data_IF_139218148869
#
_entry.id   IF_139218148869
#
_cell.length_a   1.000
_cell.length_b   1.000
_cell.length_c   1.000
_cell.angle_alpha   90.00
_cell.angle_beta   90.00
_cell.angle_gamma   90.00
#
_symmetry.space_group_name_H-M   'P 1'
#
loop_
_entity.id
_entity.type
_entity.pdbx_description
1 polymer ?
#
# COMPACT_ATOMS: atom_id res chain seq x y z
N UNK A 1 4.11 20.67 -1.89
CA UNK A 1 4.49 19.34 -1.82
C UNK A 1 3.31 18.75 -2.68
N UNK A 2 4.13 17.53 -3.15
CA UNK A 2 3.18 17.04 -4.28
C UNK A 2 1.89 16.34 -4.00
N UNK A 3 0.62 16.54 -4.63
CA UNK A 3 -0.17 15.75 -3.98
C UNK A 3 -0.71 14.55 -3.37
N UNK A 4 -1.05 14.14 -2.61
CA UNK A 4 -1.26 12.39 -1.80
C UNK A 4 -1.70 11.80 -3.23
N UNK A 5 -1.70 10.47 -3.18
CA UNK A 5 -2.59 9.46 -4.29
C UNK A 5 -3.05 8.44 -3.46
N UNK A 6 -4.24 8.59 -3.19
CA UNK A 6 -5.00 7.65 -2.58
C UNK A 6 -5.75 6.67 -3.08
N UNK A 7 -5.31 5.52 -3.49
CA UNK A 7 -5.65 3.92 -3.46
C UNK A 7 -6.86 3.60 -2.87
N UNK A 8 -7.71 3.95 -3.26
CA UNK A 8 -8.83 3.40 -2.56
C UNK A 8 -9.79 2.46 -2.66
N UNK A 9 -9.19 1.11 -2.16
CA UNK A 9 -10.06 -0.08 -2.04
C UNK A 9 -10.88 0.03 -1.18
N UNK A 10 -12.18 -0.47 -2.30
CA UNK A 10 -13.63 -0.91 -1.69
C UNK A 10 -13.54 -1.33 -0.23
N UNK A 11 -14.02 -0.83 1.01
CA UNK A 11 -13.96 -1.65 2.15
C UNK A 11 -13.21 -1.66 2.87
N UNK A 12 -12.26 -0.98 2.99
CA UNK A 12 -10.73 -0.61 3.59
C UNK A 12 -10.91 0.17 4.67
N UNK A 13 -12.07 0.85 5.24
CA UNK A 13 -12.15 1.85 5.96
C UNK A 13 -11.91 3.31 4.83
N UNK A 14 -11.66 2.84 3.40
CA UNK A 14 -11.43 4.06 2.96
C UNK A 14 -12.14 5.70 2.64
N UNK A 15 -13.69 5.14 2.57
CA UNK A 15 -14.56 6.02 3.02
C UNK A 15 -14.33 6.77 4.01
N UNK A 16 -13.97 6.53 5.42
CA UNK A 16 -14.06 7.35 6.80
C UNK A 16 -12.27 7.96 6.29
N UNK A 17 -11.50 7.92 6.04
CA UNK A 17 -9.77 8.17 5.40
C UNK A 17 -10.61 9.26 4.92
N UNK A 18 -11.15 9.57 3.39
CA UNK A 18 -11.90 10.22 2.40
C UNK A 18 -11.90 11.57 3.02
N UNK A 19 -13.10 10.84 3.48
CA UNK A 19 -14.07 11.99 4.46
C UNK A 19 -13.19 13.03 4.92
N UNK A 20 -11.95 12.58 5.71
CA UNK A 20 -11.24 13.42 7.21
C UNK A 20 -10.56 13.96 5.78
N UNK A 21 -9.62 13.45 5.25
CA UNK A 21 -8.95 13.54 4.42
C UNK A 21 -9.33 15.61 3.35
N UNK A 22 -10.81 14.72 3.13
CA UNK A 22 -11.92 15.82 2.37
C UNK A 22 -11.92 17.28 3.64
N UNK A 23 -12.29 17.06 4.68
CA UNK A 23 -12.09 18.46 6.03
C UNK A 23 -10.97 18.89 6.18
N UNK A 24 -9.92 17.82 6.39
CA UNK A 24 -8.59 18.63 6.34
C UNK A 24 -7.38 19.71 4.97
N UNK A 25 -8.35 18.60 3.83
CA UNK A 25 -6.90 19.67 2.47
C UNK A 25 -8.56 20.56 2.09
N UNK A 26 -9.72 20.84 2.54
CA UNK A 26 -10.92 21.42 1.96
C UNK A 26 -11.25 20.26 0.30
N UNK A 27 -12.29 20.64 0.16
CA UNK A 27 -13.08 19.92 -1.20
C UNK A 27 -12.44 20.76 -2.47
N UNK A 28 -11.65 21.94 -2.35
CA UNK A 28 -11.08 22.92 -3.53
C UNK A 28 -10.04 21.91 -4.80
N UNK A 29 -9.22 20.99 -2.98
CA UNK A 29 -7.88 20.80 -3.22
C UNK A 29 -8.28 19.14 -3.19
N UNK A 30 -9.09 18.61 -3.10
CA UNK A 30 -9.19 17.08 -3.67
C UNK A 30 -9.86 16.58 -4.17
N UNK A 31 -9.46 15.72 -5.63
CA UNK A 31 -9.87 15.27 -6.78
C UNK A 31 -10.35 13.99 -6.47
N UNK A 32 -11.30 13.28 -7.35
CA UNK A 32 -11.91 11.71 -7.40
C UNK A 32 -11.56 10.99 -8.78
N UNK A 33 -11.55 10.12 -8.83
CA UNK A 33 -11.90 9.10 -9.64
C UNK A 33 -11.48 7.88 -9.70
N UNK A 34 -13.25 7.84 -9.62
CA UNK A 34 -14.50 6.39 -9.48
C UNK A 34 -14.48 5.71 -11.05
N UNK A 35 -15.33 6.72 -12.14
CA UNK A 35 -15.66 6.36 -13.27
C UNK A 35 -16.34 7.52 -14.06
N UNK A 36 -16.16 7.51 -15.49
CA UNK A 36 -16.66 8.84 -16.20
C UNK A 36 -18.21 9.21 -15.83
N UNK A 37 -18.89 7.95 -15.59
CA UNK A 37 -20.26 8.30 -15.04
C UNK A 37 -20.64 8.43 -13.24
N UNK A 38 -19.61 8.34 -12.44
CA UNK A 38 -19.68 8.89 -11.16
C UNK A 38 -20.22 10.37 -11.45
N UNK A 39 -20.85 10.61 -10.45
CA UNK A 39 -21.10 12.16 -10.44
C UNK A 39 -20.22 12.67 -9.39
N UNK A 40 -19.29 11.62 -8.38
CA UNK A 40 -18.27 12.13 -7.72
C UNK A 40 -16.89 12.01 -8.35
N UNK A 41 -16.52 11.68 -9.87
CA UNK A 41 -15.28 11.97 -10.50
C UNK A 41 -15.58 13.64 -10.86
N UNK A 42 -14.40 13.91 -10.70
CA UNK A 42 -13.69 15.40 -10.85
C UNK A 42 -13.59 15.59 -12.52
N UNK A 43 -14.45 16.55 -12.55
CA UNK A 43 -14.40 17.31 -13.92
C UNK A 43 -13.20 17.47 -15.04
N UNK A 44 -12.51 17.53 -13.80
CA UNK A 44 -10.68 17.49 -14.60
C UNK A 44 -9.63 16.17 -14.91
N UNK A 45 -11.11 15.10 -14.21
CA UNK A 45 -10.14 13.35 -14.56
C UNK A 45 -10.98 13.58 -15.49
N UNK A 46 -12.31 13.69 -15.67
CA UNK A 46 -12.96 13.36 -16.85
C UNK A 46 -12.99 14.02 -18.02
N UNK A 47 -12.05 15.31 -17.57
CA UNK A 47 -11.23 15.82 -19.20
C UNK A 47 -9.90 15.52 -19.62
N UNK A 48 -8.90 15.08 -18.95
CA UNK A 48 -7.58 14.85 -19.12
C UNK A 48 -7.72 12.96 -19.37
N UNK A 49 -8.31 12.23 -18.70
CA UNK A 49 -7.73 11.15 -18.20
C UNK A 49 -8.78 10.10 -19.04
N UNK A 50 -10.51 10.65 -19.20
CA UNK A 50 -11.04 9.94 -19.88
C UNK A 50 -11.10 10.20 -21.70
N UNK A 51 -11.11 11.53 -21.35
CA UNK A 51 -11.66 12.56 -22.72
C UNK A 51 -10.24 12.18 -23.80
N UNK A 52 -9.71 13.28 -22.91
CA UNK A 52 -8.28 13.57 -23.83
C UNK A 52 -7.02 12.39 -23.92
N UNK A 53 -7.02 11.74 -22.47
CA UNK A 53 -6.22 10.65 -22.70
C UNK A 53 -4.83 11.25 -22.03
N UNK A 54 -4.66 12.49 -21.82
CA UNK A 54 -3.23 13.04 -21.48
C UNK A 54 -3.55 13.12 -19.86
N UNK A 55 -2.23 12.12 -19.04
CA UNK A 55 -1.65 11.90 -17.68
C UNK A 55 -1.10 12.95 -17.51
N UNK A 56 -0.15 13.37 -18.23
CA UNK A 56 0.87 14.39 -17.93
C UNK A 56 0.21 15.54 -17.96
N UNK A 57 -0.17 16.23 -18.61
CA UNK A 57 -1.11 17.36 -18.67
C UNK A 57 -2.50 17.42 -17.01
N UNK A 58 -3.51 16.28 -16.99
CA UNK A 58 -3.83 16.36 -15.82
C UNK A 58 -2.64 16.75 -14.74
N UNK A 59 -1.64 15.94 -14.56
CA UNK A 59 -1.20 16.14 -13.47
C UNK A 59 -0.57 17.42 -13.13
N UNK A 60 0.21 17.88 -14.37
CA UNK A 60 0.45 19.37 -14.27
C UNK A 60 -1.05 20.48 -14.05
N UNK A 61 -1.80 20.02 -14.34
CA UNK A 61 -3.77 20.74 -13.56
C UNK A 61 -3.49 20.88 -12.73
N UNK A 62 -3.76 19.34 -12.08
CA UNK A 62 -3.71 19.32 -10.15
C UNK A 62 -2.57 20.05 -9.62
N UNK A 63 -1.55 20.41 -9.95
CA UNK A 63 -0.20 21.14 -9.86
C UNK A 63 -0.53 22.34 -9.67
N UNK A 64 -1.39 22.97 -10.38
CA UNK A 64 -1.25 24.62 -10.71
C UNK A 64 -2.69 24.99 -10.24
N UNK A 65 -3.65 23.99 -9.78
CA UNK A 65 -4.48 24.17 -8.32
C UNK A 65 -4.23 24.03 -7.67
N UNK A 66 -3.28 23.42 -6.85
CA UNK A 66 -2.62 23.26 -5.92
C UNK A 66 -3.16 22.24 -5.09
N UNK A 67 -3.70 21.16 -5.26
CA UNK A 67 -4.25 19.67 -5.60
C UNK A 67 -3.33 19.15 -4.18
N UNK A 68 -4.03 18.67 -2.70
CA UNK A 68 -3.39 18.24 -2.45
C UNK A 68 -3.66 16.20 -1.90
N UNK A 69 -5.02 16.11 -2.53
CA UNK A 69 -5.51 14.68 -2.75
C UNK A 69 -6.07 14.56 -3.76
N UNK A 70 -5.77 13.11 -4.50
CA UNK A 70 -6.65 12.54 -5.29
C UNK A 70 -7.08 10.49 -4.87
N UNK A 71 -7.88 10.70 -4.54
CA UNK A 71 -8.91 9.17 -4.66
C UNK A 71 -9.39 8.66 -5.36
N UNK A 72 -9.60 7.11 -5.60
CA UNK A 72 -10.59 6.88 -6.81
C UNK A 72 -10.69 5.12 -6.60
N UNK A 73 -11.47 4.38 -6.92
CA UNK A 73 -10.76 2.76 -7.17
C UNK A 73 -10.29 2.45 -8.25
N UNK A 74 -9.13 2.60 -8.51
CA UNK A 74 -8.46 2.71 -9.19
C UNK A 74 -7.09 2.17 -8.94
N UNK A 75 -7.03 1.05 -10.41
CA UNK A 75 -5.53 0.26 -9.53
C UNK A 75 -4.36 1.06 -9.68
N UNK A 76 -3.80 1.14 -8.55
CA UNK A 76 -2.41 1.79 -8.42
C UNK A 76 -1.08 1.93 -9.31
N UNK A 77 -0.80 1.29 -9.80
CA UNK A 77 0.05 1.80 -11.07
C UNK A 77 -0.92 2.63 -12.46
N UNK A 78 -2.26 3.37 -11.96
CA UNK A 78 -2.55 4.31 -12.97
C UNK A 78 -2.10 5.79 -12.75
N UNK A 79 -1.70 5.81 -11.56
CA UNK A 79 -1.24 7.27 -10.92
C UNK A 79 -0.02 7.34 -10.58
N UNK A 80 0.94 5.80 -10.30
CA UNK A 80 2.21 6.33 -9.75
C UNK A 80 2.89 6.22 -10.00
N UNK A 81 2.87 6.72 -11.15
CA UNK A 81 4.18 7.33 -12.19
C UNK A 81 4.55 8.76 -12.10
N UNK A 82 2.84 9.16 -11.86
CA UNK A 82 2.93 10.35 -11.71
C UNK A 82 3.09 11.60 -10.19
N UNK A 83 3.03 11.22 -9.19
CA UNK A 83 2.66 11.09 -8.19
C UNK A 83 3.80 10.65 -7.23
N UNK A 84 4.32 9.40 -7.57
CA UNK A 84 5.58 8.47 -6.83
C UNK A 84 4.88 7.86 -6.08
N UNK A 85 5.70 6.53 -5.68
CA UNK A 85 5.40 5.93 -4.70
C UNK A 85 4.95 6.11 -3.31
N UNK A 86 6.24 7.44 -2.80
CA UNK A 86 6.36 7.82 -1.74
C UNK A 86 4.79 8.77 -1.03
N UNK A 87 4.06 8.94 -1.90
CA UNK A 87 2.72 10.09 -1.94
C UNK A 87 1.64 8.85 -2.64
N UNK A 88 1.86 7.80 -2.72
CA UNK A 88 0.91 6.44 -2.44
C UNK A 88 0.38 5.72 -1.58
N UNK A 89 -0.74 6.09 -0.99
CA UNK A 89 -1.00 5.68 0.11
C UNK A 89 -2.36 4.79 -0.26
N UNK A 90 -2.71 3.85 0.92
CA UNK A 90 -3.62 2.83 1.05
C UNK A 90 -3.78 2.31 2.44
N UNK A 91 -5.33 1.44 2.60
CA UNK A 91 -5.50 0.92 3.29
C UNK A 91 -5.94 -0.47 2.53
N UNK A 92 -5.78 -1.28 3.87
CA UNK A 92 -6.20 -3.11 3.17
C UNK A 92 -7.00 -3.40 4.52
N UNK A 93 -6.99 -4.72 4.52
CA UNK A 93 -8.22 -5.09 5.65
C UNK A 93 -8.34 -6.66 4.90
N UNK A 94 -8.39 -7.70 6.19
CA UNK A 94 -8.72 -9.26 6.12
C UNK A 94 -9.78 -9.25 4.86
N UNK A 95 -9.42 -10.31 3.57
CA UNK A 95 -9.61 -10.21 2.67
C UNK A 95 -11.46 -11.13 2.69
N UNK A 96 -11.95 -11.83 3.69
CA UNK A 96 -12.65 -12.10 4.19
C UNK A 96 -13.41 -11.49 5.04
N UNK A 97 -13.07 -10.73 5.96
CA UNK A 97 -14.23 -9.47 6.46
C UNK A 97 -14.50 -8.14 5.34
N UNK A 98 -13.53 -7.76 4.16
CA UNK A 98 -13.76 -6.87 3.34
C UNK A 98 -14.81 -7.77 2.02
N UNK A 99 -14.97 -8.76 1.95
CA UNK A 99 -15.60 -9.73 0.96
C UNK A 99 -16.86 -9.63 1.61
N UNK A 100 -17.22 -10.05 2.62
CA UNK A 100 -18.34 -9.93 3.40
C UNK A 100 -19.21 -8.54 3.94
N UNK A 101 -18.31 -7.59 4.15
CA UNK A 101 -18.62 -6.17 4.10
C UNK A 101 -19.22 -5.40 2.88
N UNK A 102 -18.87 -6.06 1.89
CA UNK A 102 -18.78 -5.56 0.20
C UNK A 102 -20.40 -6.37 0.26
N UNK A 103 -20.74 -7.76 -0.09
CA UNK A 103 -22.05 -8.33 0.17
C UNK A 103 -22.78 -7.38 0.82
N UNK A 104 -22.98 -7.57 1.80
CA UNK A 104 -23.80 -6.43 2.48
C UNK A 104 -24.15 -4.76 2.09
N UNK A 105 -23.00 -4.44 1.79
CA UNK A 105 -23.01 -2.98 1.15
C UNK A 105 -24.08 -3.10 -0.11
N UNK A 106 -23.88 -4.16 -0.95
CA UNK A 106 -24.44 -3.99 -2.14
C UNK A 106 -25.81 -4.73 -1.54
N UNK A 107 -26.34 -5.38 -0.85
CA UNK A 107 -27.56 -5.82 -0.36
C UNK A 107 -28.68 -4.45 0.18
N UNK A 108 -27.50 -3.75 1.06
CA UNK A 108 -28.22 -2.50 1.69
C UNK A 108 -28.46 -0.88 0.97
N UNK A 109 -27.39 -0.95 -0.18
CA UNK A 109 -27.48 -0.01 -0.94
C UNK A 109 -27.75 -0.24 -2.70
N UNK A 110 -27.77 -1.17 -3.34
CA UNK A 110 -27.10 -1.16 -4.23
C UNK A 110 -28.54 -2.38 -5.27
N UNK A 111 -29.49 -3.04 -3.94
CA UNK A 111 -30.70 -3.84 -4.05
C UNK A 111 -30.07 -5.40 -4.72
N UNK A 112 -29.26 -5.88 -4.01
CA UNK A 112 -28.83 -6.83 -4.26
C UNK A 112 -29.34 -8.40 -3.63
N UNK A 113 -30.49 -9.30 -3.89
CA UNK A 113 -31.30 -9.65 -3.62
C UNK A 113 -30.36 -11.64 -3.70
N UNK A 114 -29.29 -11.62 -3.57
CA UNK A 114 -28.45 -13.21 -3.77
C UNK A 114 -27.91 -13.14 -2.92
N UNK A 115 -27.51 -14.69 -2.50
CA UNK A 115 -26.65 -15.08 -1.57
C UNK A 115 -25.48 -14.18 -1.17
N UNK A 116 -24.87 -14.75 -0.11
CA UNK A 116 -23.34 -14.50 0.15
C UNK A 116 -22.26 -15.81 -1.23
N UNK A 117 -22.78 -16.27 -0.80
CA UNK A 117 -22.09 -17.43 -2.18
C UNK A 117 -21.92 -16.95 -3.77
N UNK A 118 -23.19 -16.83 -4.36
CA UNK A 118 -23.35 -16.15 -5.32
C UNK A 118 -22.90 -14.76 -5.49
N UNK A 119 -22.77 -14.06 -4.37
CA UNK A 119 -21.55 -12.56 -4.53
C UNK A 119 -20.59 -13.01 -4.99
N UNK A 120 -19.88 -14.02 -3.61
CA UNK A 120 -18.01 -13.72 -3.55
C UNK A 120 -17.27 -14.71 -4.71
N UNK A 121 -18.20 -15.30 -5.61
CA UNK A 121 -18.02 -15.79 -6.77
C UNK A 121 -17.68 -15.48 -8.20
N UNK A 122 -18.06 -14.59 -8.11
CA UNK A 122 -18.39 -13.33 -8.86
C UNK A 122 -16.34 -13.03 -9.17
N UNK A 123 -16.22 -12.90 -10.34
CA UNK A 123 -14.57 -12.54 -11.12
C UNK A 123 -14.23 -11.32 -10.42
N UNK A 124 -14.88 -10.34 -10.33
CA UNK A 124 -14.81 -8.86 -9.55
C UNK A 124 -14.42 -9.08 -8.17
N UNK A 125 -14.98 -9.76 -7.24
CA UNK A 125 -14.86 -9.64 -5.69
C UNK A 125 -13.88 -10.79 -5.60
N UNK A 126 -13.13 -11.52 -6.41
CA UNK A 126 -12.03 -12.90 -6.49
C UNK A 126 -10.30 -11.63 -6.13
N UNK A 127 -9.63 -12.01 -5.29
CA UNK A 127 -8.16 -11.33 -5.02
C UNK A 127 -8.18 -9.84 -5.59
N UNK A 128 -9.54 -8.99 -4.89
CA UNK A 128 -9.70 -7.94 -5.49
C UNK A 128 -8.45 -6.92 -4.85
N UNK A 129 -8.16 -6.76 -3.51
CA UNK A 129 -7.19 -6.00 -3.41
C UNK A 129 -5.58 -5.65 -4.02
N UNK A 130 -5.29 -7.46 -4.15
CA UNK A 130 -4.02 -7.85 -4.80
C UNK A 130 -4.22 -7.13 -6.42
N UNK A 131 -5.55 -7.49 -6.60
CA UNK A 131 -6.02 -6.39 -8.55
C UNK A 131 -5.52 -5.23 -8.02
N UNK A 132 -6.31 -4.42 -7.39
CA UNK A 132 -5.91 -3.01 -7.18
C UNK A 132 -4.39 -2.72 -6.95
N UNK A 133 -3.77 -3.15 -6.36
CA UNK A 133 -2.19 -3.09 -5.59
C UNK A 133 -1.46 -3.48 -7.14
N UNK A 134 -1.69 -4.42 -7.87
CA UNK A 134 -1.11 -4.93 -8.96
C UNK A 134 -0.06 -4.24 -9.48
N UNK A 135 1.73 -4.23 -9.75
CA UNK A 135 2.50 -3.54 -10.42
C UNK A 135 3.23 -2.38 -9.04
N UNK A 136 2.93 -2.57 -8.02
CA UNK A 136 3.09 -1.74 -6.86
C UNK A 136 3.85 -2.49 -5.77
N UNK A 137 4.99 -2.69 -5.77
CA UNK A 137 5.15 -3.72 -4.43
C UNK A 137 4.91 -2.74 -2.99
N UNK A 138 4.19 -3.85 -2.06
CA UNK A 138 3.62 -2.93 -0.97
C UNK A 138 4.63 -2.34 0.22
N UNK A 139 6.05 -3.03 -0.33
CA UNK A 139 6.76 -2.04 0.49
C UNK A 139 7.18 -0.89 0.01
N UNK A 140 7.26 -0.57 -1.34
CA UNK A 140 7.15 1.36 -1.87
C UNK A 140 5.81 2.13 -1.48
N UNK A 141 4.83 1.41 -1.49
CA UNK A 141 3.85 2.48 -0.92
C UNK A 141 4.25 3.64 0.18
N UNK A 142 4.28 4.37 -0.24
CA UNK A 142 4.37 5.38 1.24
C UNK A 142 3.74 5.19 1.92
N UNK A 143 2.16 4.72 2.26
CA UNK A 143 1.73 4.40 3.36
C UNK A 143 0.75 3.27 3.07
N UNK A 144 0.82 2.17 4.27
CA UNK A 144 0.10 1.11 4.08
C UNK A 144 -0.46 0.89 5.11
N UNK A 145 -1.97 1.54 5.37
CA UNK A 145 -2.50 1.38 6.63
C UNK A 145 -3.66 -0.28 6.85
N UNK A 146 -4.14 -0.80 8.22
CA UNK A 146 -4.94 -1.85 8.04
C UNK A 146 -6.23 -1.24 8.43
N UNK A 147 -7.00 -1.31 8.41
CA UNK A 147 -8.82 -1.56 8.57
C UNK A 147 -8.88 -1.51 9.69
N UNK A 148 -8.39 -2.95 10.44
CA UNK A 148 -8.43 -3.56 11.46
C UNK A 148 -7.53 -2.61 12.81
N UNK A 149 -6.47 -1.70 12.38
CA UNK A 149 -5.91 -0.79 13.40
C UNK A 149 -6.06 0.68 12.57
N UNK A 150 -6.92 1.17 12.38
CA UNK A 150 -7.02 2.38 11.76
C UNK A 150 -7.11 3.12 12.85
N UNK A 151 -7.15 3.42 13.99
CA UNK A 151 -6.24 4.93 15.00
C UNK A 151 -4.79 4.86 14.94
N UNK A 152 -4.55 3.96 14.70
CA UNK A 152 -3.07 4.03 14.62
C UNK A 152 -2.25 4.04 13.51
N UNK A 153 -3.17 3.49 12.33
CA UNK A 153 -2.90 3.83 10.72
C UNK A 153 -2.78 5.69 10.86
N UNK A 154 -3.99 6.05 11.18
CA UNK A 154 -4.32 7.25 11.28
C UNK A 154 -3.11 8.23 11.42
N UNK A 155 -2.98 7.60 12.76
CA UNK A 155 -1.37 8.44 13.90
C UNK A 155 0.05 8.53 12.89
N UNK A 156 0.09 7.61 12.52
CA UNK A 156 1.30 7.03 11.16
C UNK A 156 1.31 7.74 10.00
N UNK A 157 0.33 7.65 9.40
CA UNK A 157 0.02 8.87 8.23
C UNK A 157 0.42 9.83 8.70
N UNK A 158 -0.54 10.95 9.66
CA UNK A 158 -0.01 11.96 10.23
C UNK A 158 1.14 12.35 10.43
N UNK A 159 1.88 11.67 11.41
CA UNK A 159 3.35 12.23 11.41
C UNK A 159 4.62 11.74 10.49
N UNK A 160 4.04 10.98 9.41
CA UNK A 160 4.68 10.45 8.17
C UNK A 160 4.54 12.00 6.98
N UNK A 161 3.05 12.68 7.11
CA UNK A 161 2.83 13.81 5.86
C UNK A 161 3.32 15.34 6.74
N UNK A 162 2.95 15.14 7.84
CA UNK A 162 2.99 16.22 8.92
C UNK A 162 1.84 16.62 8.68
N UNK A 163 0.50 15.73 8.79
CA UNK A 163 -0.72 15.99 8.66
C UNK A 163 -1.86 16.07 9.85
N UNK A 164 -2.91 16.26 10.01
CA UNK A 164 -3.34 16.29 11.39
C UNK A 164 -4.93 15.99 10.91
N UNK A 165 -4.86 15.22 9.91
CA UNK A 165 -6.44 14.24 9.50
C UNK A 165 -6.86 13.72 10.94
N UNK A 166 -8.16 13.94 11.60
CA UNK A 166 -8.86 13.62 12.37
C UNK A 166 -9.51 12.12 12.51
N UNK A 167 -9.82 11.54 12.62
CA UNK A 167 -10.52 10.61 12.59
C UNK A 167 -12.38 11.03 12.67
N UNK A 168 -13.34 10.58 11.63
CA UNK A 168 -14.39 10.98 12.05
C UNK A 168 -15.40 10.03 12.28
N UNK A 169 -15.71 10.39 13.59
CA UNK A 169 -16.47 9.16 13.78
C UNK A 169 -17.77 9.67 12.96
N UNK A 170 -18.24 8.62 11.50
CA UNK A 170 -19.20 8.45 10.94
C UNK A 170 -20.12 7.40 12.42
N UNK A 171 -21.27 8.57 12.91
CA UNK A 171 -22.85 7.79 13.50
C UNK A 171 -23.21 6.90 12.86
N UNK A 172 -22.93 6.26 12.27
CA UNK A 172 -23.35 4.80 11.10
C UNK A 172 -23.15 3.50 12.20
N UNK A 173 -24.91 3.16 12.92
CA UNK A 173 -25.25 2.19 13.83
C UNK A 173 -24.38 0.89 13.31
N UNK A 174 -23.01 1.07 14.00
CA UNK A 174 -22.89 -0.52 14.20
C UNK A 174 -22.19 -0.64 15.33
N UNK A 175 -22.70 -1.14 16.47
CA UNK A 175 -22.36 -1.35 17.85
C UNK A 175 -21.43 -2.32 18.01
N UNK A 176 -20.64 -2.88 16.91
CA UNK A 176 -19.40 -3.42 16.54
C UNK A 176 -18.86 -3.00 15.19
N UNK A 177 -17.64 -2.25 15.36
CA UNK A 177 -16.68 -2.80 14.58
C UNK A 177 -15.72 -3.48 14.89
N UNK A 178 -15.77 -4.50 15.92
CA UNK A 178 -15.06 -5.41 16.12
C UNK A 178 -15.74 -7.06 16.26
N UNK A 179 -16.75 -7.03 16.17
CA UNK A 179 -17.26 -8.15 15.56
C UNK A 179 -16.97 -8.57 13.56
N UNK A 180 -15.74 -9.34 13.73
CA UNK A 180 -15.70 -10.43 12.64
C UNK A 180 -17.13 -11.28 12.40
N UNK A 181 -17.61 -11.02 11.02
CA UNK A 181 -18.82 -11.86 10.70
C UNK A 181 -18.36 -13.10 10.70
N UNK A 182 -18.89 -14.04 11.62
CA UNK A 182 -18.55 -15.74 11.56
C UNK A 182 -19.32 -16.17 10.41
N UNK A 183 -18.59 -16.85 9.82
CA UNK A 183 -19.11 -17.84 8.57
C UNK A 183 -18.86 -19.38 8.63
N UNK A 184 -19.84 -20.14 8.22
CA UNK A 184 -19.89 -21.60 8.13
C UNK A 184 -18.44 -21.59 7.84
N UNK A 185 -18.03 -22.90 8.23
CA UNK A 185 -16.76 -23.29 8.04
C UNK A 185 -15.90 -23.86 6.55
N UNK A 186 -17.11 -24.42 5.70
CA UNK A 186 -17.44 -24.14 4.03
C UNK A 186 -17.04 -22.83 3.41
N UNK A 187 -17.67 -22.22 3.70
CA UNK A 187 -17.54 -21.20 3.02
C UNK A 187 -16.50 -20.18 3.34
N UNK A 188 -16.03 -20.53 4.48
CA UNK A 188 -14.55 -19.56 4.80
C UNK A 188 -13.74 -20.53 3.75
N UNK A 189 -13.43 -21.80 3.96
CA UNK A 189 -12.58 -22.35 3.15
C UNK A 189 -12.25 -22.01 1.75
N UNK A 190 -13.94 -21.83 1.19
CA UNK A 190 -13.61 -21.60 -0.38
C UNK A 190 -13.43 -20.03 -0.29
N UNK A 191 -13.75 -19.23 0.17
CA UNK A 191 -13.20 -17.76 0.83
C UNK A 191 -12.22 -17.56 0.41
N UNK A 192 -11.56 -18.58 1.34
CA UNK A 192 -9.90 -18.86 1.18
C UNK A 192 -9.08 -18.90 -0.17
N UNK A 193 -9.73 -20.41 -0.29
CA UNK A 193 -9.03 -20.63 -1.69
C UNK A 193 -9.58 -19.69 -3.17
N UNK A 194 -10.30 -19.19 -3.11
CA UNK A 194 -10.61 -17.50 -4.20
C UNK A 194 -10.05 -16.84 -4.14
N UNK A 195 -9.87 -16.20 -2.67
CA UNK A 195 -8.45 -15.23 -2.73
C UNK A 195 -7.09 -15.53 -2.08
N UNK A 196 -6.42 -16.61 -2.17
CA UNK A 196 -5.23 -16.31 -1.76
C UNK A 196 -4.30 -15.71 -2.30
N UNK A 197 -4.66 -14.66 -3.24
CA UNK A 197 -3.79 -13.68 -3.55
C UNK A 197 -3.35 -12.82 -2.25
N UNK A 198 -4.94 -12.41 -1.97
CA UNK A 198 -4.76 -10.90 -1.36
C UNK A 198 -4.96 -12.12 0.02
N UNK A 199 -4.75 -12.97 0.26
CA UNK A 199 -4.26 -13.38 2.00
C UNK A 199 -2.80 -13.30 2.09
N UNK A 200 -2.30 -13.30 0.59
CA UNK A 200 -0.49 -13.19 0.81
C UNK A 200 -0.24 -12.05 1.05
N UNK A 201 -1.66 -10.98 0.31
CA UNK A 201 -0.90 -9.49 0.12
C UNK A 201 -1.44 -9.13 1.59
N UNK A 202 -2.25 -9.64 2.44
CA UNK A 202 -3.05 -8.80 3.72
C UNK A 202 -2.04 -9.56 4.62
N UNK A 203 -1.39 -10.37 4.71
CA UNK A 203 -0.43 -11.48 5.87
C UNK A 203 0.98 -10.29 5.58
N UNK A 204 1.72 -10.21 4.47
CA UNK A 204 2.47 -9.03 4.06
C UNK A 204 2.09 -8.05 4.61
N UNK A 205 0.76 -7.20 4.46
CA UNK A 205 0.57 -6.34 4.87
C UNK A 205 0.69 -6.06 5.88
N UNK A 206 0.43 -7.02 6.89
CA UNK A 206 -0.08 -6.87 8.77
C UNK A 206 1.73 -7.16 8.87
N UNK A 207 2.30 -7.97 8.39
CA UNK A 207 3.97 -7.65 9.13
C UNK A 207 4.78 -6.39 8.85
N UNK A 208 4.32 -5.79 7.69
CA UNK A 208 4.75 -4.63 7.00
C UNK A 208 4.49 -3.25 8.16
N UNK A 209 2.94 -3.57 8.35
CA UNK A 209 2.40 -2.55 9.25
C UNK A 209 2.90 -2.58 11.05
N UNK A 210 2.65 -4.29 11.84
CA UNK A 210 3.31 -4.21 12.37
C UNK A 210 5.35 -3.88 13.00
N UNK A 211 6.34 -3.99 11.96
CA UNK A 211 7.13 -3.73 12.38
C UNK A 211 7.11 -2.24 12.10
N UNK A 212 6.59 -1.07 11.77
CA UNK A 212 6.33 0.38 11.25
C UNK A 212 5.72 0.86 12.49
N UNK A 213 4.57 0.34 11.92
CA UNK A 213 3.94 0.45 14.30
C UNK A 213 5.11 0.44 15.52
N UNK A 214 5.81 -0.65 15.19
CA UNK A 214 6.79 -0.75 16.43
C UNK A 214 8.02 0.51 16.55
N UNK A 215 8.70 0.83 15.23
CA UNK A 215 9.50 1.66 15.23
C UNK A 215 8.49 3.14 15.32
N UNK A 216 7.30 3.31 15.14
CA UNK A 216 6.78 4.79 15.32
C UNK A 216 6.63 4.75 16.69
N UNK A 217 6.44 3.42 17.69
CA UNK A 217 5.51 3.79 19.09
C UNK A 217 7.61 4.16 19.75
N UNK A 218 8.81 3.76 19.04
CA UNK A 218 9.63 3.79 19.60
C UNK A 218 10.30 5.12 18.97
N UNK A 219 9.58 6.04 18.48
CA UNK A 219 10.04 7.31 17.83
C UNK A 219 10.93 7.25 16.85
N UNK A 220 11.21 6.58 16.17
CA UNK A 220 12.26 5.62 14.73
C UNK A 220 11.34 6.15 13.94
N UNK A 221 12.25 6.27 12.40
CA UNK A 221 11.89 6.20 11.31
C UNK A 221 11.80 5.01 10.67
N UNK A 222 11.02 4.71 10.10
CA UNK A 222 10.94 3.60 8.87
C UNK A 222 11.55 3.66 7.88
N UNK A 223 12.31 2.36 7.25
CA UNK A 223 12.68 2.48 5.74
C UNK A 223 11.47 1.92 4.58
N UNK A 224 11.31 2.30 3.56
CA UNK A 224 10.76 1.17 2.47
C UNK A 224 11.86 0.81 2.09
N UNK A 225 12.08 -1.05 1.87
CA UNK A 225 12.87 -1.66 1.16
C UNK A 225 12.04 -3.32 1.15
N UNK A 226 13.00 -3.95 0.56
CA UNK A 226 13.12 -5.34 0.08
C UNK A 226 14.29 -5.95 -0.40
N UNK A 227 14.87 -7.34 -0.39
CA UNK A 227 15.47 -7.85 -1.22
C UNK A 227 14.90 -8.23 -2.78
N UNK A 228 14.79 -7.67 -3.44
CA UNK A 228 14.69 -8.37 -4.98
C UNK A 228 15.25 -9.21 -5.37
N UNK A 229 16.35 -9.72 -5.29
CA UNK A 229 17.09 -10.77 -5.89
C UNK A 229 17.89 -11.60 -4.91
N UNK A 230 17.83 -12.78 -4.99
CA UNK A 230 18.84 -14.10 -4.21
C UNK A 230 19.27 -14.80 -5.08
N UNK A 231 20.39 -15.27 -4.95
CA UNK A 231 21.17 -16.50 -5.58
C UNK A 231 21.84 -17.41 -4.22
N UNK A 232 22.62 -18.43 -4.89
CA UNK A 232 23.90 -18.74 -4.46
C UNK A 232 24.98 -17.51 -4.05
N UNK A 233 24.80 -16.73 -5.70
CA UNK A 233 26.22 -15.68 -5.54
C UNK A 233 25.89 -14.46 -5.31
N UNK A 234 25.21 -14.06 -5.20
CA UNK A 234 24.79 -12.48 -4.58
C UNK A 234 22.98 -12.47 -4.33
N UNK A 235 23.40 -11.43 -3.49
CA UNK A 235 22.07 -10.89 -3.45
C UNK A 235 21.49 -9.03 -3.82
N UNK A 236 20.68 -9.17 -4.28
CA UNK A 236 20.49 -7.74 -4.08
C UNK A 236 18.86 -6.85 -4.03
N UNK A 237 18.72 -5.51 -4.12
CA UNK A 237 17.40 -5.04 -3.37
C UNK A 237 17.91 -3.46 -3.56
N UNK A 238 16.21 -3.27 -2.84
CA UNK A 238 16.58 -1.52 -2.23
C UNK A 238 16.28 -1.10 -1.38
N UNK A 239 16.49 0.47 -0.85
CA UNK A 239 16.13 0.77 0.15
C UNK A 239 15.66 2.56 0.49
N UNK A 240 15.17 3.08 0.81
CA UNK A 240 15.29 4.36 0.99
C UNK A 240 14.49 5.00 2.34
N UNK A 241 14.21 5.68 2.94
CA UNK A 241 14.20 6.09 4.47
C UNK A 241 12.87 7.48 4.15
N UNK A 242 11.79 6.96 4.89
CA UNK A 242 10.09 7.53 4.91
C UNK A 242 10.16 9.01 4.83
N UNK A 243 11.24 9.45 5.71
CA UNK A 243 11.65 11.19 5.80
C UNK A 243 12.61 11.72 5.45
N UNK A 244 13.92 11.16 4.47
CA UNK A 244 14.41 11.90 3.87
C UNK A 244 15.52 11.02 2.79
N UNK A 245 16.24 11.77 2.18
CA UNK A 245 16.85 11.11 1.11
C UNK A 245 18.30 10.96 0.90
N UNK A 246 18.70 10.44 2.27
CA UNK A 246 19.84 10.38 2.50
C UNK A 246 19.92 8.23 1.64
N UNK A 247 21.19 8.26 1.26
CA UNK A 247 21.47 6.64 1.01
C UNK A 247 21.15 5.53 2.61
N UNK A 248 20.21 4.53 2.33
CA UNK A 248 20.52 4.08 3.65
C UNK A 248 21.00 2.88 3.65
N UNK A 249 21.50 2.67 4.96
CA UNK A 249 22.70 2.01 5.62
C UNK A 249 22.22 0.57 5.36
N UNK A 250 22.53 -0.57 5.09
CA UNK A 250 22.22 -2.04 4.99
C UNK A 250 22.69 -2.91 5.57
N UNK A 251 22.79 -3.68 6.78
CA UNK A 251 23.42 -5.05 6.76
C UNK A 251 22.71 -5.90 6.30
N UNK A 252 23.80 -7.03 5.27
CA UNK A 252 23.22 -8.28 4.97
C UNK A 252 23.94 -9.61 6.12
N UNK A 253 23.12 -10.48 6.29
CA UNK A 253 23.39 -11.38 7.37
C UNK A 253 22.73 -12.54 6.74
N UNK A 254 23.61 -13.70 7.01
CA UNK A 254 24.04 -15.21 6.32
C UNK A 254 23.64 -15.95 7.82
N UNK A 255 22.74 -16.63 7.67
CA UNK A 255 22.51 -17.37 9.10
C UNK A 255 22.51 -16.56 10.32
N UNK A 256 22.24 -15.31 10.37
CA UNK A 256 22.35 -14.25 11.49
C UNK A 256 23.46 -14.04 11.44
N UNK A 257 24.67 -14.16 10.99
CA UNK A 257 25.76 -13.25 11.18
C UNK A 257 26.09 -12.25 10.18
N UNK A 258 26.52 -10.99 10.15
CA UNK A 258 26.22 -9.81 9.22
C UNK A 258 27.78 -10.41 8.87
N UNK A 259 27.49 -10.29 7.49
CA UNK A 259 29.03 -10.14 6.29
C UNK A 259 29.15 -9.29 5.91
N UNK A 260 28.39 -8.07 5.80
CA UNK A 260 28.14 -7.13 4.87
C UNK A 260 27.60 -5.59 5.41
N UNK A 261 28.18 -4.40 5.34
CA UNK A 261 26.96 -3.46 4.86
C UNK A 261 27.51 -2.53 3.83
N UNK A 262 26.20 -2.40 2.89
CA UNK A 262 26.01 -1.27 2.16
C UNK A 262 25.46 -0.26 2.30
N UNK A 263 25.22 0.52 1.18
CA UNK A 263 24.49 1.48 0.89
C UNK A 263 23.75 1.57 -0.34
N UNK A 264 22.31 2.30 0.16
CA UNK A 264 21.27 1.87 -1.25
C UNK A 264 21.77 3.24 -1.96
N UNK A 265 22.96 3.42 -2.90
CA UNK A 265 23.15 4.29 -3.99
C UNK A 265 22.76 3.59 -5.23
N UNK A 266 22.43 2.76 -5.27
CA UNK A 266 22.75 2.10 -7.20
C UNK A 266 21.05 2.23 -7.72
N UNK A 267 21.49 2.85 -9.02
CA UNK A 267 20.50 3.25 -9.52
C UNK A 267 19.41 1.86 -9.56
N UNK A 268 18.32 1.80 -9.85
CA UNK A 268 17.14 1.00 -9.95
C UNK A 268 15.93 1.55 -11.63
N UNK A 269 16.53 1.01 -12.85
CA UNK A 269 15.97 1.55 -13.82
C UNK A 269 14.57 0.56 -13.79
N UNK A 270 14.14 -0.62 -13.45
CA UNK A 270 12.92 -1.15 -13.34
C UNK A 270 12.00 -0.25 -12.34
N UNK A 271 12.49 0.16 -11.66
CA UNK A 271 11.59 1.25 -10.71
C UNK A 271 11.48 2.85 -10.91
N UNK A 272 11.76 2.64 -12.23
CA UNK A 272 11.62 4.30 -12.48
C UNK A 272 10.56 4.93 -12.50
N UNK A 273 9.67 4.10 -13.07
CA UNK A 273 7.60 4.09 -13.55
C UNK A 273 7.30 3.82 -11.93
N UNK A 274 7.86 3.56 -10.76
CA UNK A 274 6.98 3.90 -9.40
C UNK A 274 7.54 5.27 -8.69
N UNK A 275 8.12 6.53 -9.81
CA UNK A 275 9.20 6.95 -8.67
C UNK A 275 9.27 7.34 -7.37
N UNK A 276 10.25 6.61 -7.19
CA UNK A 276 11.21 6.29 -6.23
C UNK A 276 11.84 7.91 -5.54
N UNK A 277 11.75 7.72 -4.67
CA UNK A 277 12.78 8.75 -4.26
C UNK A 277 14.03 9.06 -4.52
N UNK A 278 14.95 9.42 -4.31
CA UNK A 278 16.44 9.82 -4.83
C UNK A 278 16.80 9.47 -6.39
N UNK A 279 15.54 9.90 -7.48
CA UNK A 279 15.29 9.72 -8.70
C UNK A 279 15.86 8.18 -8.56
N UNK A 280 15.47 7.23 -7.73
CA UNK A 280 15.29 5.50 -8.46
C UNK A 280 16.96 5.40 -7.94
N UNK A 281 17.80 6.00 -7.25
CA UNK A 281 19.15 5.62 -7.21
C UNK A 281 18.60 5.36 -5.58
N UNK A 282 18.45 4.22 -5.17
CA UNK A 282 18.08 3.32 -3.71
C UNK A 282 18.32 1.90 -4.10
N UNK A 283 19.28 1.35 -4.95
CA UNK A 283 19.07 0.23 -4.68
C UNK A 283 20.49 -0.24 -4.17
N UNK A 284 20.85 -1.50 -3.76
CA UNK A 284 22.03 -2.19 -3.28
C UNK A 284 22.03 -3.63 -3.79
N UNK A 285 23.60 -3.65 -3.77
CA UNK A 285 23.90 -5.32 -4.19
C UNK A 285 25.35 -6.03 -3.69
N UNK A 286 25.21 -6.85 -3.27
CA UNK A 286 26.38 -7.69 -2.92
C UNK A 286 26.68 -9.17 -3.42
N UNK A 287 27.67 -9.08 -4.00
CA UNK A 287 28.19 -10.63 -4.22
C UNK A 287 28.91 -11.29 -3.09
N UNK A 288 28.88 -12.69 -3.13
CA UNK A 288 28.94 -13.35 -1.75
C UNK A 288 30.56 -14.36 -2.03
N UNK A 289 31.43 -14.34 -1.38
CA UNK A 289 32.82 -14.04 -1.62
C UNK A 289 32.84 -15.66 -2.21
N UNK A 290 31.72 -16.98 -1.51
CA UNK A 290 31.80 -17.82 -2.36
C UNK A 290 30.16 -18.24 -2.47
N UNK A 291 29.83 -18.76 -3.45
CA UNK A 291 28.47 -19.46 -3.42
C UNK A 291 27.52 -20.22 -1.96
N UNK A 292 26.54 -20.16 -2.08
CA UNK A 292 25.87 -20.10 -0.73
C UNK A 292 25.41 -21.27 -0.93
N UNK A 293 25.23 -22.35 0.57
CA UNK A 293 25.05 -23.99 0.36
C UNK A 293 23.58 -23.44 0.58
N UNK A 294 22.63 -24.51 -0.07
CA UNK A 294 21.29 -24.62 -0.59
C UNK A 294 20.46 -24.62 0.99
N UNK A 295 19.29 -24.00 1.41
CA UNK A 295 18.93 -23.37 2.24
C UNK A 295 19.52 -22.59 3.41
N UNK A 296 20.65 -21.91 2.86
CA UNK A 296 21.02 -20.50 3.62
C UNK A 296 20.02 -19.82 4.10
N UNK A 297 20.19 -19.16 5.07
CA UNK A 297 19.01 -17.79 5.21
C UNK A 297 19.71 -16.36 4.95
N UNK A 298 19.54 -15.32 4.14
CA UNK A 298 20.07 -14.31 3.65
C UNK A 298 19.22 -13.05 4.49
N UNK A 299 19.18 -12.21 5.18
CA UNK A 299 18.81 -11.51 5.94
C UNK A 299 19.52 -10.00 5.45
N UNK A 300 18.28 -8.89 5.12
CA UNK A 300 18.57 -7.68 5.19
C UNK A 300 18.60 -6.89 6.10
N UNK A 301 19.07 -5.78 6.78
CA UNK A 301 18.32 -5.12 7.93
C UNK A 301 18.83 -4.20 8.19
N UNK A 302 18.01 -2.84 8.91
CA UNK A 302 18.62 -1.44 8.74
C UNK A 302 19.48 -1.59 10.23
N UNK A 303 21.00 -1.11 9.69
CA UNK A 303 21.52 -1.39 11.35
C UNK A 303 21.42 -0.78 12.29
N UNK A 304 20.76 0.86 12.11
CA UNK A 304 20.75 1.67 13.06
C UNK A 304 18.92 1.42 13.68
N UNK A 305 18.22 0.91 13.51
CA UNK A 305 16.65 0.65 13.66
C UNK A 305 16.18 -0.99 13.87
N UNK A 306 17.55 -1.60 13.46
CA UNK A 306 17.30 -2.98 13.14
C UNK A 306 15.60 -3.81 12.20
N UNK A 307 15.76 -3.03 11.22
CA UNK A 307 14.05 -2.75 10.80
C UNK A 307 14.51 -4.26 9.84
N UNK A 308 14.05 -5.35 10.03
CA UNK A 308 13.90 -6.20 8.77
C UNK A 308 13.59 -5.81 7.22
N UNK A 309 14.62 -5.42 6.37
CA UNK A 309 13.68 -5.53 4.95
C UNK A 309 13.22 -6.34 4.25
N UNK A 310 14.12 -7.84 4.61
CA UNK A 310 13.85 -8.66 3.96
C UNK A 310 14.74 -10.17 4.47
N UNK A 311 14.00 -11.75 4.29
CA UNK A 311 14.28 -12.91 4.52
C UNK A 311 14.02 -13.60 3.84
N UNK A 312 15.48 -14.17 3.14
CA UNK A 312 15.13 -14.89 2.19
C UNK A 312 15.99 -16.39 2.20
N UNK A 313 15.61 -17.56 1.66
CA UNK A 313 16.44 -18.39 1.72
C UNK A 313 17.11 -18.80 -0.01
N UNK A 314 18.13 -18.99 0.57
CA UNK A 314 18.83 -19.98 -1.40
C UNK A 314 18.14 -21.11 -1.50
N UNK A 315 17.45 -21.28 -2.90
CA UNK A 315 17.06 -22.67 -3.43
C UNK A 315 17.73 -23.80 -3.79
#
# INVERSE_FOLDING_TARGET
MSPIFFVHIPKTAGTSFRKAAEQFFSSERVFYDYSPTEKETSSLVCQWIYKERDFLSFYQELCNKNASFLSGHVNASKYVYLFGACQTVTFVRDPVQRIVSEYQHFVRHHGYEGDLPSFYRKPQFINRQSKILQGVPLEAIGFLGLNEAYEDSLAILNQRYNFDIQSIDMNMGRTDKTTNYELPKEQLEELNYLNQQDIRLYRMAVRLFEQRRALFNEGKSYVHGAIHQLSDKSTSGWAWHAKNDSPVKVSVLINGKKIATLSSKDLRPAFLRLGLPRSGYVGFHYNFEAPLIKGSVVEVVVPETGQLLGKRRVQ
#
